data_IF_126680781066
#
_entry.id   IF_126680781066
#
_cell.length_a   1.000
_cell.length_b   1.000
_cell.length_c   1.000
_cell.angle_alpha   90.00
_cell.angle_beta   90.00
_cell.angle_gamma   90.00
#
_symmetry.space_group_name_H-M   'P 1'
#
loop_
_entity.id
_entity.type
_entity.pdbx_description
1 polymer ?
#
# COMPACT_ATOMS: atom_id res chain seq x y z
N UNK A 1 -18.21 -22.95 3.80
CA UNK A 1 -18.16 -22.19 5.02
C UNK A 1 -16.57 -21.58 4.89
N UNK A 2 -16.67 -20.11 4.99
CA UNK A 2 -15.86 -19.02 4.79
C UNK A 2 -14.53 -19.73 6.02
N UNK A 3 -14.89 -20.19 7.01
CA UNK A 3 -13.77 -20.69 8.06
C UNK A 3 -12.91 -21.81 7.43
N UNK A 4 -13.35 -22.95 7.03
CA UNK A 4 -12.96 -24.19 6.47
C UNK A 4 -11.67 -23.20 5.24
N UNK A 5 -12.50 -22.71 3.72
CA UNK A 5 -11.65 -22.25 3.35
C UNK A 5 -10.30 -21.20 3.93
N UNK A 6 -10.78 -20.61 4.93
CA UNK A 6 -9.86 -19.85 5.55
C UNK A 6 -8.51 -20.44 5.77
N UNK A 7 -8.55 -21.64 6.49
CA UNK A 7 -7.64 -22.64 6.60
C UNK A 7 -6.65 -22.97 5.94
N UNK A 8 -7.39 -22.71 5.03
CA UNK A 8 -6.36 -23.27 3.20
C UNK A 8 -5.91 -21.95 2.61
N UNK A 9 -6.02 -20.79 3.22
CA UNK A 9 -5.38 -19.27 3.21
C UNK A 9 -3.76 -19.25 2.85
N UNK A 10 -3.43 -18.60 2.42
CA UNK A 10 -1.96 -17.87 1.63
C UNK A 10 -1.85 -17.07 2.34
N UNK A 11 -0.97 -16.36 2.15
CA UNK A 11 -0.42 -14.93 2.49
C UNK A 11 0.41 -14.29 0.36
N UNK A 12 -0.59 -13.68 0.27
CA UNK A 12 -0.42 -13.22 -0.88
C UNK A 12 -0.01 -11.84 -1.11
N UNK A 13 1.30 -11.32 -2.00
CA UNK A 13 1.32 -10.11 -2.10
C UNK A 13 0.88 -9.19 -3.30
N UNK A 14 0.51 -8.26 -2.82
CA UNK A 14 -0.23 -7.31 -3.78
C UNK A 14 0.60 -5.78 -4.01
N UNK A 15 1.30 -5.35 -5.01
CA UNK A 15 1.70 -4.51 -5.12
C UNK A 15 1.15 -3.12 -6.04
N UNK A 16 1.10 -2.21 -5.43
CA UNK A 16 1.15 -0.74 -6.34
C UNK A 16 1.80 0.31 -6.43
N UNK A 17 2.12 1.28 -7.37
CA UNK A 17 2.69 2.19 -7.69
C UNK A 17 1.97 3.41 -8.46
N UNK A 18 2.67 4.73 -7.57
CA UNK A 18 1.89 5.95 -8.07
C UNK A 18 2.73 6.93 -8.17
N UNK A 19 2.30 8.06 -8.34
CA UNK A 19 3.63 9.28 -8.60
C UNK A 19 2.70 10.64 -7.62
N UNK A 20 3.11 11.32 -6.92
CA UNK A 20 2.58 12.38 -6.33
C UNK A 20 3.13 13.51 -7.37
N UNK A 21 1.89 14.51 -6.96
CA UNK A 21 2.23 15.93 -7.95
C UNK A 21 3.29 16.73 -7.26
N UNK A 22 3.38 16.71 -6.35
CA UNK A 22 4.36 17.67 -5.45
C UNK A 22 4.64 16.75 -4.16
N UNK A 23 5.30 17.60 -3.72
CA UNK A 23 6.46 17.08 -2.11
C UNK A 23 5.41 17.95 -0.97
N UNK A 24 4.34 17.72 -0.85
CA UNK A 24 3.36 17.98 -0.03
C UNK A 24 2.94 17.22 1.28
N UNK A 25 2.44 17.89 2.33
CA UNK A 25 1.49 16.57 2.91
C UNK A 25 0.45 16.19 1.85
N UNK A 26 -0.73 16.71 1.41
CA UNK A 26 -1.44 16.58 0.80
C UNK A 26 -1.36 16.04 -0.26
N UNK A 27 -0.20 16.26 -1.15
CA UNK A 27 0.11 15.79 -2.49
C UNK A 27 -0.05 14.18 -1.80
N UNK A 28 1.00 13.73 -0.91
CA UNK A 28 1.87 12.47 -0.93
C UNK A 28 0.06 11.76 -0.62
N UNK A 29 -0.44 12.31 0.16
CA UNK A 29 -1.55 11.37 1.27
C UNK A 29 -2.81 11.39 0.07
N UNK A 30 -3.07 12.42 -0.49
CA UNK A 30 -4.17 11.69 -1.76
C UNK A 30 -3.22 11.10 -2.89
N UNK A 31 -2.61 11.03 -3.33
CA UNK A 31 -1.78 10.34 -4.24
C UNK A 31 -2.15 9.13 -3.26
N UNK A 32 -1.71 8.55 -2.58
CA UNK A 32 -1.36 7.27 -1.87
C UNK A 32 -2.47 6.74 -1.34
N UNK A 33 -3.89 7.60 -0.94
CA UNK A 33 -5.09 7.05 -0.68
C UNK A 33 -6.06 6.43 -1.86
N UNK A 34 -5.32 7.88 -3.19
CA UNK A 34 -6.11 6.78 -4.66
C UNK A 34 -5.64 5.58 -5.15
N UNK A 35 -4.25 5.21 -4.43
CA UNK A 35 -3.57 4.41 -4.92
C UNK A 35 -3.92 3.00 -4.28
N UNK A 36 -4.27 3.59 -3.06
CA UNK A 36 -4.58 2.21 -1.94
C UNK A 36 -6.16 1.86 -2.38
N UNK A 37 -7.31 2.69 -2.49
CA UNK A 37 -8.61 2.49 -2.49
C UNK A 37 -8.46 2.14 -3.98
N UNK A 38 -7.57 1.92 -5.05
CA UNK A 38 -7.63 1.46 -6.40
C UNK A 38 -6.90 -0.16 -6.36
N UNK A 39 -6.37 -0.40 -5.40
CA UNK A 39 -5.57 -1.61 -5.05
C UNK A 39 -6.69 -2.39 -4.73
N UNK A 40 -7.49 -2.06 -3.07
CA UNK A 40 -8.50 -2.67 -2.84
C UNK A 40 -9.39 -3.47 -4.05
N UNK A 41 -10.09 -2.45 -4.48
CA UNK A 41 -10.90 -2.43 -5.23
C UNK A 41 -10.64 -3.50 -6.43
N UNK A 42 -9.72 -3.25 -7.14
CA UNK A 42 -9.34 -3.96 -8.21
C UNK A 42 -8.88 -5.37 -7.96
N UNK A 43 -8.75 -5.87 -6.94
CA UNK A 43 -8.11 -7.06 -6.35
C UNK A 43 -9.41 -7.71 -5.26
N UNK A 44 -10.12 -6.91 -5.10
CA UNK A 44 -11.38 -7.11 -4.10
C UNK A 44 -10.80 -7.75 -2.55
N UNK A 45 -10.36 -6.95 -1.92
CA UNK A 45 -9.32 -7.43 -0.80
C UNK A 45 -10.36 -6.96 0.24
N UNK A 46 -10.42 -7.73 1.27
CA UNK A 46 -11.06 -7.10 2.67
C UNK A 46 -9.87 -6.58 3.64
N UNK A 47 -10.06 -5.10 4.23
CA UNK A 47 -9.04 -4.69 5.02
C UNK A 47 -8.55 -5.58 6.42
N UNK A 48 -9.34 -6.20 6.67
CA UNK A 48 -9.20 -7.30 8.09
C UNK A 48 -8.54 -7.95 7.60
N UNK A 49 -8.46 -8.75 6.37
CA UNK A 49 -7.03 -9.76 5.99
C UNK A 49 -6.07 -9.41 5.64
N UNK A 50 -5.81 -7.93 5.80
CA UNK A 50 -4.20 -7.36 5.67
C UNK A 50 -3.42 -7.45 6.32
N UNK A 51 -2.75 -8.11 6.27
CA UNK A 51 -1.52 -8.29 7.46
C UNK A 51 -0.47 -7.03 7.78
N UNK A 52 0.04 -6.64 6.72
CA UNK A 52 1.33 -5.59 6.62
C UNK A 52 0.87 -5.20 4.84
N UNK A 53 1.61 -3.50 5.39
CA UNK A 53 1.71 -2.90 4.46
C UNK A 53 2.93 -1.79 4.18
N UNK A 54 3.82 -2.56 3.13
CA UNK A 54 5.50 -1.78 3.43
C UNK A 54 5.29 -0.47 2.19
N UNK A 55 5.60 0.87 2.49
CA UNK A 55 5.48 2.18 1.65
C UNK A 55 6.73 2.22 1.45
N UNK A 56 7.29 2.45 0.60
CA UNK A 56 8.64 3.49 -0.32
C UNK A 56 8.28 4.15 -1.31
N UNK A 57 9.33 5.44 -0.84
CA UNK A 57 9.15 6.22 -1.41
C UNK A 57 10.22 6.67 -2.04
N UNK A 58 10.35 7.63 -3.45
CA UNK A 58 11.58 8.06 -3.54
C UNK A 58 12.01 9.26 -3.05
N UNK A 59 13.21 9.46 -2.81
CA UNK A 59 13.77 10.58 -1.63
C UNK A 59 13.30 11.70 -2.19
N UNK A 60 12.82 12.36 -3.12
CA UNK A 60 12.20 13.91 -3.64
C UNK A 60 10.97 13.67 -2.88
N UNK A 61 10.74 12.51 -2.08
CA UNK A 61 9.17 12.90 -1.42
C UNK A 61 9.26 12.65 0.46
N UNK A 62 9.21 13.45 1.03
CA UNK A 62 9.83 13.64 2.18
C UNK A 62 8.77 14.19 3.13
N UNK A 63 7.83 15.20 2.95
CA UNK A 63 6.73 16.09 3.51
C UNK A 63 5.80 15.19 4.36
N UNK A 64 5.31 13.93 4.45
CA UNK A 64 4.30 13.29 4.81
C UNK A 64 5.45 11.53 4.69
N UNK A 65 4.57 10.96 5.98
CA UNK A 65 4.52 9.41 5.34
C UNK A 65 3.42 8.75 4.90
N UNK A 66 3.91 8.19 3.78
CA UNK A 66 2.55 7.38 2.63
C UNK A 66 1.60 6.52 4.00
N UNK A 67 2.09 6.21 4.47
CA UNK A 67 0.98 5.24 5.41
C UNK A 67 0.00 6.16 6.25
N UNK A 68 -0.12 7.08 6.35
CA UNK A 68 -0.81 8.35 6.74
C UNK A 68 -1.94 8.10 6.36
N UNK A 69 -1.61 7.65 5.00
CA UNK A 69 -3.44 8.00 3.90
C UNK A 69 -3.82 6.87 4.76
N UNK A 70 -3.14 5.28 5.11
CA UNK A 70 -4.27 4.10 5.46
C UNK A 70 -4.70 4.55 6.87
N UNK A 71 -3.58 5.13 7.42
CA UNK A 71 -4.35 5.00 9.15
C UNK A 71 -5.15 6.00 9.55
N UNK A 72 -4.97 7.04 9.15
CA UNK A 72 -6.17 8.37 8.65
C UNK A 72 -7.02 8.17 8.02
N UNK A 73 -7.03 8.10 6.88
CA UNK A 73 -7.80 8.43 5.98
C UNK A 73 -8.82 7.25 5.56
N UNK A 74 -8.41 5.95 5.49
CA UNK A 74 -8.97 4.73 5.32
C UNK A 74 -8.88 3.84 6.50
N UNK A 75 -8.50 4.13 7.32
CA UNK A 75 -9.60 2.78 9.02
C UNK A 75 -8.46 1.78 8.73
N UNK A 76 -7.25 1.67 8.18
CA UNK A 76 -6.21 0.39 8.75
C UNK A 76 -5.84 0.74 9.69
N UNK A 77 -6.53 0.78 11.12
CA UNK A 77 -5.82 0.49 11.80
C UNK A 77 -5.06 -0.59 12.65
N UNK A 78 -5.36 -1.61 12.27
CA UNK A 78 -5.07 -2.86 12.69
C UNK A 78 -3.69 -3.84 11.72
N UNK A 79 -3.47 -2.97 10.83
CA UNK A 79 -2.41 -3.17 10.12
C UNK A 79 -1.43 -2.83 10.01
N UNK A 80 -0.03 -3.72 10.01
CA UNK A 80 1.23 -2.72 10.59
C UNK A 80 1.91 -2.79 9.31
N UNK A 81 1.82 -1.29 9.61
CA UNK A 81 2.37 -0.30 8.38
C UNK A 81 3.95 0.42 8.93
N UNK A 82 4.31 0.31 7.43
CA UNK A 82 6.22 0.96 7.32
C UNK A 82 6.11 1.38 6.39
N UNK A 83 6.78 2.81 6.53
CA UNK A 83 7.32 3.57 5.35
C UNK A 83 8.86 2.97 5.07
N UNK A 84 9.52 3.51 4.36
CA UNK A 84 11.12 3.99 3.62
C UNK A 84 11.42 4.45 2.63
N UNK A 85 12.67 4.59 2.33
CA UNK A 85 12.73 5.07 0.85
C UNK A 85 13.25 3.98 0.18
N UNK A 86 13.02 4.52 -1.48
CA UNK A 86 13.66 3.13 -2.36
C UNK A 86 15.21 3.63 -2.54
N UNK A 87 15.88 2.92 -3.19
CA UNK A 87 17.03 2.74 -3.66
C UNK A 87 17.10 3.76 -4.53
N UNK A 88 18.56 4.39 -4.47
CA UNK A 88 18.64 6.09 -5.17
C UNK A 88 18.96 5.70 -6.51
N UNK A 89 17.93 5.07 -7.62
CA UNK A 89 18.82 4.43 -8.98
C UNK A 89 18.28 6.12 -9.82
N UNK A 90 20.14 5.96 -10.25
CA UNK A 90 19.95 7.22 -11.41
C UNK A 90 18.41 6.65 -12.79
N UNK A 91 17.96 7.70 -12.95
CA UNK A 91 17.01 7.28 -14.06
C UNK A 91 15.86 7.10 -13.44
N UNK A 92 15.51 6.44 -12.15
CA UNK A 92 14.29 5.97 -11.82
C UNK A 92 12.91 7.50 -11.67
N UNK A 93 11.67 6.83 -11.78
CA UNK A 93 10.93 7.67 -11.89
C UNK A 93 10.78 8.11 -10.66
N UNK A 94 10.66 9.95 -10.89
CA UNK A 94 10.51 10.64 -9.57
C UNK A 94 9.58 10.78 -8.70
N UNK A 95 9.54 11.36 -7.78
CA UNK A 95 7.86 11.47 -7.07
C UNK A 95 6.75 10.61 -6.97
N UNK A 96 7.82 8.88 -7.04
CA UNK A 96 7.10 7.78 -6.81
C UNK A 96 6.61 7.43 -5.42
N UNK A 97 5.13 6.77 -5.55
CA UNK A 97 4.97 6.34 -4.01
C UNK A 97 4.98 4.46 -4.66
N UNK A 98 5.84 3.94 -3.91
CA UNK A 98 5.61 2.13 -4.00
C UNK A 98 4.54 1.48 -2.70
N UNK A 99 4.00 0.42 -2.67
CA UNK A 99 3.45 -0.22 -1.46
C UNK A 99 3.20 -1.48 -2.12
N UNK A 100 3.54 -2.36 -0.89
CA UNK A 100 3.59 -3.92 -0.94
C UNK A 100 2.59 -4.48 0.16
N UNK A 101 1.30 -4.96 -0.17
CA UNK A 101 1.04 -5.33 0.62
C UNK A 101 0.57 -6.64 0.81
N UNK A 102 0.65 -7.32 2.40
CA UNK A 102 0.46 -8.58 2.35
C UNK A 102 -0.87 -9.11 2.76
N UNK A 103 -1.91 -10.01 2.57
CA UNK A 103 -3.01 -10.44 2.49
C UNK A 103 -3.22 -12.11 2.59
N UNK A 104 -3.65 -12.09 3.62
CA UNK A 104 -4.15 -13.37 4.02
C UNK A 104 -5.75 -13.85 3.22
N UNK A 105 -4.97 -14.26 1.96
CA UNK A 105 -6.67 -14.75 1.23
C UNK A 105 -6.68 -16.31 0.85
N UNK A 106 -7.23 -16.90 0.03
CA UNK A 106 -7.51 -17.83 -1.04
C UNK A 106 -7.14 -18.09 -2.35
N UNK A 107 -6.91 -16.85 -2.46
CA UNK A 107 -6.91 -16.13 -3.84
C UNK A 107 -5.64 -16.56 -4.71
N UNK A 108 -6.06 -16.78 -6.09
CA UNK A 108 -4.44 -17.61 -6.65
C UNK A 108 -3.45 -16.46 -6.85
N UNK A 109 -2.37 -17.08 -7.36
CA UNK A 109 -1.64 -15.85 -7.12
C UNK A 109 -1.30 -15.11 -8.87
N UNK A 110 -2.26 -14.94 -9.64
CA UNK A 110 -2.76 -14.60 -10.91
C UNK A 110 -3.86 -13.27 -10.71
#
# INVERSE_FOLDING_TARGET
MAKAARDMAKTRGFRGATTADDNTKEAIVEATKEMLEALVAANDIEVDDIASATFSTTRDLNAEFPAVAARKHLGWNYVALMNSHEMDVPDAQPNCIRVMVLVNTDKEAK
#
